data_IF_815230848070
#
_entry.id   IF_815230848070
#
_cell.length_a   1.000
_cell.length_b   1.000
_cell.length_c   1.000
_cell.angle_alpha   90.00
_cell.angle_beta   90.00
_cell.angle_gamma   90.00
#
_symmetry.space_group_name_H-M   'P 1'
#
loop_
_entity.id
_entity.type
_entity.pdbx_description
1 polymer ?
#
# COMPACT_ATOMS: atom_id res chain seq x y z
N UNK A 1 -30.31 9.90 -6.96
CA UNK A 1 -29.67 8.40 -6.59
C UNK A 1 -28.87 8.73 -5.09
N UNK A 2 -29.44 9.06 -4.40
CA UNK A 2 -28.65 9.21 -3.12
C UNK A 2 -28.45 8.71 -2.11
N UNK A 3 -27.37 8.17 -1.92
CA UNK A 3 -27.08 7.21 -0.94
C UNK A 3 -26.45 7.87 0.15
N UNK A 4 -27.04 6.80 1.16
CA UNK A 4 -26.60 7.84 2.81
C UNK A 4 -25.11 7.82 3.11
N UNK A 5 -24.22 8.97 3.42
CA UNK A 5 -23.02 9.30 3.93
C UNK A 5 -22.48 7.80 3.56
N UNK A 6 -21.15 8.35 2.50
CA UNK A 6 -20.05 8.10 2.23
C UNK A 6 -19.73 6.19 1.91
N UNK A 7 -20.69 5.43 2.63
CA UNK A 7 -20.61 4.36 1.97
C UNK A 7 -20.96 3.76 0.46
N UNK A 8 -22.42 4.55 -0.01
CA UNK A 8 -22.45 4.36 -1.31
C UNK A 8 -21.56 4.60 -2.25
N UNK A 9 -20.67 5.71 -1.87
CA UNK A 9 -19.69 5.73 -3.19
C UNK A 9 -18.33 5.32 -3.35
N UNK A 10 -18.26 4.51 -1.70
CA UNK A 10 -16.38 3.86 -1.76
C UNK A 10 -17.02 2.33 -2.38
N UNK A 11 -18.39 1.74 -2.46
CA UNK A 11 -18.79 0.63 -3.30
C UNK A 11 -18.95 0.65 -4.34
N UNK A 12 -19.41 2.04 -5.01
CA UNK A 12 -19.40 2.11 -6.14
C UNK A 12 -19.06 2.43 -7.00
N UNK A 13 -17.59 2.62 -6.32
CA UNK A 13 -16.20 2.69 -6.94
C UNK A 13 -15.37 1.58 -7.01
N UNK A 14 -15.24 1.20 -5.93
CA UNK A 14 -14.54 -0.06 -6.00
C UNK A 14 -15.01 -1.17 -6.54
N UNK A 15 -16.02 -1.41 -6.72
CA UNK A 15 -16.58 -2.60 -7.70
C UNK A 15 -16.82 -2.39 -8.61
N UNK A 16 -16.42 -1.92 -9.28
CA UNK A 16 -16.58 -1.61 -10.94
C UNK A 16 -15.14 -1.92 -10.99
N UNK A 17 -14.53 -0.79 -10.43
CA UNK A 17 -13.13 -0.85 -10.96
C UNK A 17 -12.02 -2.13 -10.82
N UNK A 18 -12.46 -2.80 -9.59
CA UNK A 18 -12.09 -4.20 -9.24
C UNK A 18 -12.64 -5.33 -10.76
N UNK A 19 -13.99 -5.01 -11.21
CA UNK A 19 -14.62 -5.69 -12.29
C UNK A 19 -13.85 -5.11 -13.59
N UNK A 20 -13.36 -4.25 -13.88
CA UNK A 20 -12.49 -4.15 -14.80
C UNK A 20 -11.43 -4.12 -14.75
N UNK A 21 -10.62 -4.21 -14.21
CA UNK A 21 -9.34 -4.65 -13.38
C UNK A 21 -9.13 -6.32 -14.39
N UNK A 22 -10.44 -7.22 -13.69
CA UNK A 22 -10.73 -8.26 -14.47
C UNK A 22 -10.84 -9.17 -15.48
N UNK A 23 -11.37 -7.55 -15.79
CA UNK A 23 -11.13 -7.48 -17.84
C UNK A 23 -10.43 -6.95 -18.87
N UNK A 24 -8.98 -7.32 -17.89
CA UNK A 24 -7.77 -6.43 -18.51
C UNK A 24 -7.32 -4.67 -18.83
N UNK A 25 -8.84 -4.09 -17.98
CA UNK A 25 -8.61 -2.20 -17.92
C UNK A 25 -7.89 -1.80 -17.06
N UNK A 26 -6.98 -2.05 -16.68
CA UNK A 26 -5.95 -1.33 -15.75
C UNK A 26 -5.26 -2.28 -14.80
N UNK A 27 -4.19 -1.64 -14.58
CA UNK A 27 -3.09 -2.73 -13.83
C UNK A 27 -3.44 -2.38 -12.27
N UNK A 28 -3.73 -1.16 -11.80
CA UNK A 28 -3.58 -0.87 -10.36
C UNK A 28 -4.58 -0.03 -10.36
N UNK A 29 -5.55 -0.05 -8.88
CA UNK A 29 -6.10 0.82 -7.92
C UNK A 29 -5.82 1.64 -7.34
N UNK A 30 -5.81 3.07 -7.19
CA UNK A 30 -5.57 4.10 -6.17
C UNK A 30 -6.77 4.62 -5.75
N UNK A 31 -6.65 4.01 -4.30
CA UNK A 31 -7.70 5.00 -3.36
C UNK A 31 -7.62 6.33 -2.81
N UNK A 32 -7.72 7.25 -3.21
CA UNK A 32 -6.96 8.39 -2.42
C UNK A 32 -7.50 9.43 -1.29
N UNK A 33 -7.54 9.45 -0.23
CA UNK A 33 -8.78 10.03 0.57
C UNK A 33 -7.67 10.75 1.92
N UNK A 34 -8.49 12.23 1.75
CA UNK A 34 -7.74 12.67 3.23
C UNK A 34 -8.39 12.87 4.33
N UNK A 35 -9.71 12.08 4.39
CA UNK A 35 -10.49 11.54 5.73
C UNK A 35 -9.89 10.10 5.85
N UNK A 36 -9.75 9.71 7.70
CA UNK A 36 -9.46 8.11 8.39
C UNK A 36 -10.57 7.49 7.93
N UNK A 37 -11.48 8.07 8.20
CA UNK A 37 -12.86 7.37 7.95
C UNK A 37 -13.21 6.59 6.80
N UNK A 38 -12.87 7.31 5.30
CA UNK A 38 -13.16 6.81 4.21
C UNK A 38 -11.97 5.32 4.11
N UNK A 39 -10.79 5.00 4.64
CA UNK A 39 -9.86 4.50 4.68
C UNK A 39 -10.37 3.21 4.99
N UNK A 40 -10.92 3.55 6.30
CA UNK A 40 -12.06 2.37 7.00
C UNK A 40 -12.54 1.53 5.64
N UNK A 41 -13.93 2.74 5.67
CA UNK A 41 -14.72 1.67 4.35
C UNK A 41 -14.28 1.30 3.36
N UNK A 42 -13.05 1.51 3.10
CA UNK A 42 -12.65 1.03 1.49
C UNK A 42 -11.58 -0.52 1.63
N UNK A 43 -11.02 -0.43 3.43
CA UNK A 43 -10.75 -1.85 3.91
C UNK A 43 -11.51 -2.52 4.06
N UNK A 44 -13.15 -2.45 4.91
CA UNK A 44 -14.11 -3.28 5.24
C UNK A 44 -14.48 -3.84 3.64
N UNK A 45 -14.40 -2.84 2.28
CA UNK A 45 -15.03 -3.12 1.51
C UNK A 45 -14.29 -4.71 0.23
N UNK A 46 -12.64 -3.84 0.81
CA UNK A 46 -12.14 -5.18 0.25
C UNK A 46 -12.25 -6.67 0.77
N UNK A 47 -12.24 -6.38 2.48
CA UNK A 47 -13.00 -7.22 2.86
C UNK A 47 -13.82 -8.22 2.58
N UNK A 48 -15.02 -7.45 2.75
CA UNK A 48 -16.16 -8.33 2.17
C UNK A 48 -15.75 -8.66 0.37
N UNK A 49 -15.12 -8.91 0.15
CA UNK A 49 -15.24 -9.01 -1.69
C UNK A 49 -14.02 -9.93 -1.45
N UNK A 50 -12.98 -10.07 -0.63
CA UNK A 50 -12.23 -11.29 0.09
C UNK A 50 -13.06 -12.29 0.33
N UNK A 51 -13.89 -12.17 1.33
CA UNK A 51 -14.73 -13.22 1.76
C UNK A 51 -15.81 -14.10 0.19
N UNK A 52 -15.88 -13.45 -0.91
CA UNK A 52 -16.45 -13.52 -1.82
C UNK A 52 -15.65 -14.67 -2.68
N UNK A 53 -14.66 -14.35 -2.32
CA UNK A 53 -13.29 -15.07 -3.22
C UNK A 53 -12.31 -13.87 -4.32
N UNK A 54 -12.95 -12.75 -4.16
CA UNK A 54 -11.75 -11.93 -4.53
C UNK A 54 -10.51 -11.85 -4.12
N UNK A 55 -9.33 -12.37 -5.16
CA UNK A 55 -7.98 -12.37 -4.93
C UNK A 55 -7.49 -10.98 -5.13
N UNK A 56 -7.17 -10.02 -4.58
CA UNK A 56 -6.87 -9.00 -4.43
C UNK A 56 -6.00 -8.69 -3.12
N UNK A 57 -4.53 -8.02 -3.63
CA UNK A 57 -3.58 -7.56 -2.68
C UNK A 57 -3.97 -5.84 -2.60
N UNK A 58 -4.19 -5.58 -1.31
CA UNK A 58 -4.16 -4.25 -1.33
C UNK A 58 -3.50 -3.44 -0.20
N UNK A 59 -2.75 -2.25 0.36
CA UNK A 59 -2.27 -1.74 0.62
C UNK A 59 -2.87 -0.21 1.41
N UNK A 60 -2.74 -0.19 2.52
CA UNK A 60 -2.78 0.62 2.99
C UNK A 60 -1.62 1.41 3.51
N UNK A 61 -1.30 2.35 2.89
CA UNK A 61 0.07 3.22 3.15
C UNK A 61 -0.23 4.55 4.51
N UNK A 62 0.68 3.80 5.58
CA UNK A 62 0.48 4.93 6.68
C UNK A 62 1.78 5.76 7.05
N UNK A 63 0.83 7.03 7.06
CA UNK A 63 2.69 7.89 7.40
C UNK A 63 3.74 7.59 8.12
N UNK A 64 4.73 8.35 7.62
CA UNK A 64 5.79 7.83 8.65
C UNK A 64 6.05 8.35 10.36
N UNK A 65 5.10 9.65 10.68
CA UNK A 65 4.93 10.24 11.76
C UNK A 65 4.58 8.56 12.79
N UNK A 66 3.47 8.15 11.80
CA UNK A 66 2.47 6.95 12.59
C UNK A 66 3.09 5.54 12.68
N UNK A 67 3.65 5.27 11.57
CA UNK A 67 4.48 3.79 11.75
C UNK A 67 5.99 3.53 11.88
N UNK A 68 6.45 4.71 12.06
CA UNK A 68 7.80 4.80 12.78
C UNK A 68 7.82 3.58 13.76
N UNK A 69 8.67 2.83 14.16
CA UNK A 69 8.79 2.30 15.47
C UNK A 69 9.46 3.21 16.56
N UNK A 70 10.46 4.05 16.03
CA UNK A 70 11.05 5.65 16.39
C UNK A 70 10.26 6.34 17.25
N UNK A 71 9.20 6.47 16.89
CA UNK A 71 7.83 7.54 17.43
C UNK A 71 8.66 9.09 16.93
N UNK A 72 9.66 9.15 16.35
CA UNK A 72 10.33 10.04 15.61
C UNK A 72 10.57 10.22 13.68
N UNK A 73 10.15 11.32 13.37
CA UNK A 73 10.80 11.30 11.54
C UNK A 73 11.73 11.68 11.43
N UNK A 74 12.66 12.69 12.42
CA UNK A 74 13.69 12.63 12.05
C UNK A 74 14.55 11.20 12.07
N UNK A 75 15.58 11.06 10.85
CA UNK A 75 16.11 9.61 10.54
C UNK A 75 17.20 9.92 10.27
N UNK A 76 18.08 9.09 10.81
CA UNK A 76 19.37 8.41 10.56
C UNK A 76 19.52 6.80 10.04
N UNK A 77 20.07 6.59 9.25
CA UNK A 77 19.68 5.57 8.51
C UNK A 77 20.97 4.86 9.60
N UNK A 78 21.73 5.21 9.66
CA UNK A 78 23.16 5.06 10.50
C UNK A 78 22.80 4.71 11.81
N UNK A 79 22.11 4.91 12.37
CA UNK A 79 21.85 5.03 14.17
C UNK A 79 20.28 4.04 14.34
N UNK A 80 19.34 3.89 13.13
CA UNK A 80 18.49 3.76 13.26
C UNK A 80 18.07 1.89 13.10
N UNK A 81 18.03 0.69 14.16
CA UNK A 81 18.27 -0.57 14.01
C UNK A 81 17.29 -1.11 12.99
N UNK A 82 16.21 -0.40 12.39
CA UNK A 82 15.25 -0.84 11.49
C UNK A 82 15.77 -0.04 9.72
N UNK A 83 16.32 0.49 10.00
CA UNK A 83 17.45 1.20 8.49
C UNK A 83 17.74 0.75 8.74
N UNK A 84 19.45 0.65 9.30
CA UNK A 84 20.16 -0.27 9.26
C UNK A 84 19.99 -1.51 8.74
N UNK A 85 21.13 -1.62 7.74
CA UNK A 85 21.26 -2.99 7.06
C UNK A 85 19.52 -3.36 6.31
N UNK A 86 18.69 -2.54 6.30
CA UNK A 86 17.23 -2.47 5.67
C UNK A 86 17.32 -3.44 4.60
N UNK A 87 17.80 -3.11 3.35
CA UNK A 87 17.38 -3.70 1.92
C UNK A 87 18.27 -4.64 1.63
N UNK A 88 18.78 -5.47 2.96
CA UNK A 88 20.03 -6.53 3.09
C UNK A 88 18.91 -7.98 3.19
N UNK A 89 17.67 -7.63 4.31
CA UNK A 89 16.41 -7.66 4.97
C UNK A 89 14.98 -7.78 3.92
N UNK A 90 15.07 -6.82 3.40
CA UNK A 90 13.56 -6.60 2.85
C UNK A 90 12.98 -7.50 1.75
N UNK A 91 13.81 -8.38 1.12
CA UNK A 91 13.41 -9.38 0.22
C UNK A 91 12.76 -10.45 1.02
N UNK A 92 13.31 -10.85 2.10
CA UNK A 92 12.48 -11.93 2.75
C UNK A 92 11.32 -11.46 3.21
N UNK A 93 11.31 -10.01 4.54
CA UNK A 93 10.16 -9.65 4.31
C UNK A 93 8.91 -9.22 3.70
N UNK A 94 9.42 -9.20 2.44
CA UNK A 94 8.41 -8.57 1.01
C UNK A 94 8.00 -10.55 0.77
N UNK A 95 8.83 -11.41 0.97
CA UNK A 95 8.55 -12.51 0.34
C UNK A 95 7.19 -13.41 1.55
N UNK A 96 7.88 -13.15 2.67
CA UNK A 96 6.94 -13.42 3.51
C UNK A 96 5.44 -13.05 3.97
N UNK A 97 5.54 -11.40 3.65
CA UNK A 97 3.99 -11.19 3.60
C UNK A 97 3.38 -11.63 2.95
N UNK A 98 3.93 -11.36 1.36
CA UNK A 98 3.30 -11.60 0.15
C UNK A 98 2.43 -12.81 -0.23
N UNK A 99 3.27 -13.61 0.71
CA UNK A 99 2.86 -15.05 0.71
C UNK A 99 1.67 -16.05 1.04
N UNK A 100 1.34 -14.61 2.57
CA UNK A 100 0.58 -15.39 3.56
C UNK A 100 -0.87 -13.87 3.79
N UNK A 101 -0.24 -12.67 3.56
CA UNK A 101 -1.18 -11.93 3.36
C UNK A 101 -2.09 -11.60 1.81
N UNK A 102 -3.34 -11.08 1.87
CA UNK A 102 -3.83 -10.61 1.12
C UNK A 102 -4.42 -9.12 1.66
N UNK A 103 -4.32 -8.88 2.79
CA UNK A 103 -4.44 -7.14 3.31
C UNK A 103 -3.30 -6.68 3.95
N UNK A 104 -2.31 -5.38 3.14
CA UNK A 104 -1.13 -5.21 3.86
C UNK A 104 -1.65 -3.71 4.97
N UNK A 105 -2.21 -3.96 5.67
CA UNK A 105 -2.87 -3.23 6.84
C UNK A 105 -1.63 -2.89 7.69
N UNK A 106 -1.85 -1.10 8.16
CA UNK A 106 -0.46 -0.88 9.44
C UNK A 106 -0.27 -1.65 9.95
N UNK A 107 -1.29 -3.04 10.70
CA UNK A 107 -0.74 -3.64 11.97
C UNK A 107 -0.31 -5.07 11.09
N UNK A 108 -0.40 -5.27 10.11
CA UNK A 108 0.38 -6.31 9.54
C UNK A 108 1.66 -5.73 8.98
N UNK A 109 2.22 -4.83 8.37
CA UNK A 109 3.22 -4.33 7.90
C UNK A 109 4.48 -3.96 9.60
N UNK A 110 3.40 -3.67 10.39
CA UNK A 110 4.24 -3.42 11.76
C UNK A 110 4.68 -5.07 11.57
N UNK A 111 3.54 -6.28 11.83
CA UNK A 111 3.78 -7.36 12.70
C UNK A 111 5.31 -7.66 12.05
N UNK A 112 5.02 -7.82 10.67
CA UNK A 112 6.32 -7.86 10.16
C UNK A 112 6.96 -7.38 9.53
N UNK A 113 7.13 -6.22 9.72
CA UNK A 113 8.61 -5.20 9.68
C UNK A 113 9.18 -5.69 11.09
N UNK A 114 8.51 -5.86 12.21
CA UNK A 114 9.28 -6.05 13.61
C UNK A 114 9.97 -7.53 13.34
N UNK A 115 8.91 -8.40 12.98
CA UNK A 115 10.22 -9.74 12.47
C UNK A 115 10.87 -9.87 11.85
N UNK A 116 11.02 -9.05 10.91
CA UNK A 116 12.15 -8.99 10.09
C UNK A 116 13.39 -8.16 10.02
N UNK A 117 13.20 -6.91 10.93
CA UNK A 117 13.71 -6.04 11.71
C UNK A 117 14.18 -4.84 10.95
N UNK A 118 12.95 -4.56 9.93
CA UNK A 118 12.97 -3.86 8.99
C UNK A 118 12.60 -2.73 9.02
N UNK A 119 12.68 -0.93 8.45
CA UNK A 119 11.69 0.13 8.46
C UNK A 119 10.16 -0.38 8.18
N UNK A 120 9.13 -0.20 9.03
CA UNK A 120 7.83 -0.47 8.64
C UNK A 120 7.61 0.52 7.49
N UNK A 121 7.85 1.92 7.41
CA UNK A 121 7.64 3.01 6.48
C UNK A 121 7.98 2.25 5.63
N UNK A 122 9.80 2.35 5.09
CA UNK A 122 10.14 1.96 3.60
C UNK A 122 9.38 0.37 3.16
N UNK A 123 9.34 -0.80 3.97
CA UNK A 123 9.15 -1.46 4.05
C UNK A 123 7.45 -1.69 3.12
N UNK A 124 6.27 -0.74 3.88
CA UNK A 124 5.17 -0.46 3.32
C UNK A 124 5.16 0.18 1.68
N UNK A 125 6.19 0.78 1.66
CA UNK A 125 6.16 1.06 0.56
C UNK A 125 6.69 0.41 -0.93
N UNK A 126 8.24 -0.42 -0.75
CA UNK A 126 7.94 -1.15 -1.04
C UNK A 126 7.14 -2.53 -1.50
N UNK A 127 6.46 -3.03 -0.33
CA UNK A 127 5.30 -3.48 -0.78
C UNK A 127 4.36 -3.38 -1.95
N UNK A 128 4.20 -1.73 -1.92
CA UNK A 128 2.86 -0.67 -2.30
C UNK A 128 3.60 -1.55 -4.21
N UNK A 129 4.57 -1.78 -4.63
CA UNK A 129 5.15 -2.13 -6.31
C UNK A 129 4.11 -3.87 -6.41
N UNK A 130 3.99 -4.28 -5.23
CA UNK A 130 3.32 -5.42 -5.72
C UNK A 130 1.70 -5.63 -5.06
N UNK A 131 0.83 -4.52 -4.50
CA UNK A 131 0.01 -4.23 -4.08
C UNK A 131 -1.36 -4.12 -5.88
N UNK A 132 -2.39 -4.31 -5.79
CA UNK A 132 -2.79 -4.38 -6.81
C UNK A 132 -4.10 -3.26 -6.59
N UNK A 133 -3.99 -3.13 -5.14
CA UNK A 133 -4.66 -1.67 -4.42
C UNK A 133 -4.34 -0.97 -3.91
N UNK A 134 -3.67 0.61 -3.91
CA UNK A 134 -3.14 1.28 -3.10
C UNK A 134 -3.97 2.58 -2.08
N UNK A 135 -4.58 2.27 -0.64
CA UNK A 135 -5.17 3.19 -0.48
C UNK A 135 -4.01 4.34 0.84
N UNK A 136 -4.13 5.48 0.45
CA UNK A 136 -3.55 6.55 0.67
C UNK A 136 -3.58 7.81 0.77
N UNK A 137 -3.35 8.89 1.20
CA UNK A 137 -3.34 9.95 1.56
C UNK A 137 -2.84 10.34 0.39
N UNK A 138 -3.46 12.03 -0.09
CA UNK A 138 -2.94 12.43 -1.75
C UNK A 138 -1.45 12.94 -1.88
N UNK A 139 -1.36 13.14 -0.31
CA UNK A 139 0.21 13.48 0.03
C UNK A 139 1.59 12.60 -0.32
N UNK A 140 0.86 11.18 0.11
CA UNK A 140 1.78 10.28 -0.28
C UNK A 140 1.92 10.29 -1.94
N UNK A 141 0.76 10.05 -2.33
CA UNK A 141 1.14 10.05 -4.33
C UNK A 141 1.81 11.22 -4.68
N UNK A 142 1.56 12.19 -4.53
CA UNK A 142 1.86 13.51 -5.05
C UNK A 142 3.36 14.38 -4.61
N UNK A 143 3.72 13.87 -3.29
CA UNK A 143 5.07 14.41 -2.39
C UNK A 143 6.40 14.13 -3.43
N UNK A 144 6.81 15.11 -3.94
CA UNK A 144 8.68 15.04 -4.59
C UNK A 144 9.21 14.09 -3.73
N UNK A 145 8.53 14.20 -2.20
CA UNK A 145 10.06 13.87 -1.43
C UNK A 145 9.43 12.42 -1.18
N UNK A 146 8.10 11.60 -1.08
CA UNK A 146 7.68 11.22 -0.99
C UNK A 146 8.25 9.85 -2.15
N UNK A 147 9.20 10.04 -2.52
CA UNK A 147 9.29 8.41 -3.83
C UNK A 147 8.52 8.13 -4.91
N UNK A 148 7.42 8.72 -5.38
CA UNK A 148 6.41 8.46 -6.65
C UNK A 148 7.40 8.22 -7.62
N UNK A 149 8.80 8.81 -7.86
CA UNK A 149 9.26 8.15 -8.68
C UNK A 149 9.68 6.62 -9.33
N UNK A 150 9.33 5.94 -8.35
CA UNK A 150 9.26 4.34 -8.78
C UNK A 150 8.01 3.30 -9.42
N UNK A 151 6.73 4.76 -9.25
CA UNK A 151 5.84 4.76 -9.99
C UNK A 151 5.04 5.17 -11.36
N UNK A 152 6.02 6.59 -11.78
CA UNK A 152 5.60 7.97 -12.40
C UNK A 152 7.29 8.31 -13.43
N UNK A 153 8.24 8.32 -12.74
CA UNK A 153 9.21 8.83 -13.82
C UNK A 153 10.42 7.50 -14.30
N UNK A 154 10.92 7.27 -15.19
CA UNK A 154 10.68 8.39 -16.39
C UNK A 154 10.40 7.86 -17.80
N UNK A 155 9.52 8.59 -18.83
CA UNK A 155 9.28 8.77 -19.78
C UNK A 155 10.50 8.39 -21.00
N UNK A 156 10.57 6.95 -20.80
CA UNK A 156 11.30 6.48 -22.70
C UNK A 156 10.77 5.09 -22.27
N UNK A 157 10.36 4.51 -23.92
CA UNK A 157 10.60 3.28 -24.48
C UNK A 157 11.45 2.17 -24.07
N UNK A 158 11.19 1.10 -23.69
CA UNK A 158 12.33 -0.02 -23.38
C UNK A 158 11.66 -1.54 -23.38
N UNK A 159 11.99 -1.89 -24.96
CA UNK A 159 11.34 -3.43 -25.36
C UNK A 159 12.56 -3.98 -25.01
N UNK A 160 13.02 -4.80 -24.08
CA UNK A 160 13.82 -6.20 -23.78
C UNK A 160 13.11 -7.46 -23.04
N UNK A 161 12.37 -8.44 -23.95
CA UNK A 161 13.24 -9.31 -24.04
C UNK A 161 14.37 -10.17 -23.12
N UNK A 162 14.00 -10.87 -22.52
CA UNK A 162 14.28 -12.25 -22.16
C UNK A 162 12.95 -13.38 -22.61
#
# INVERSE_FOLDING_TARGET
MEAPTGVGKTISTIFPTVKAMGKDMGDKLFYLTAKTITRTVAEDTFSLLRQKGLRFKSIILTAKEKICFQGHTECNPEQCPYAKGHFDRVNEAIYDLLTHEESFTRSKIEEYALKHQVCPFEFGLDLSLFADGIIGDYNYLFDPHVYLKRFFGDGSQGIMSF
#
